data_IF_631297932928
#
_entry.id   IF_631297932928
#
_cell.length_a   1.000
_cell.length_b   1.000
_cell.length_c   1.000
_cell.angle_alpha   90.00
_cell.angle_beta   90.00
_cell.angle_gamma   90.00
#
_symmetry.space_group_name_H-M   'P 1'
#
loop_
_entity.id
_entity.type
_entity.pdbx_description
1 polymer ?
#
# COMPACT_ATOMS: atom_id res chain seq x y z
N UNK A 1 -7.34 15.10 -13.29
CA UNK A 1 -5.89 15.21 -12.95
C UNK A 1 -5.98 14.46 -11.78
N UNK A 2 -6.17 14.19 -11.04
CA UNK A 2 -5.62 13.14 -9.59
C UNK A 2 -5.53 11.72 -10.46
N UNK A 3 -6.45 11.02 -11.33
CA UNK A 3 -5.83 10.04 -11.98
C UNK A 3 -4.64 9.75 -12.58
N UNK A 4 -3.86 10.71 -13.16
CA UNK A 4 -2.75 10.70 -13.94
C UNK A 4 -1.93 10.75 -12.93
N UNK A 5 -1.72 11.32 -11.91
CA UNK A 5 -1.03 11.98 -10.82
C UNK A 5 -0.59 10.08 -10.05
N UNK A 6 -1.59 9.96 -9.88
CA UNK A 6 -1.54 8.45 -9.74
C UNK A 6 -0.88 7.24 -10.44
N UNK A 7 -1.21 7.43 -11.55
CA UNK A 7 -0.48 6.46 -12.75
C UNK A 7 1.05 7.22 -12.43
N UNK A 8 1.39 8.32 -12.84
CA UNK A 8 2.30 8.87 -12.68
C UNK A 8 3.58 8.76 -11.39
N UNK A 9 3.10 8.50 -10.34
CA UNK A 9 3.29 7.95 -9.37
C UNK A 9 3.32 6.37 -9.48
N UNK A 10 2.52 5.60 -9.46
CA UNK A 10 2.85 3.94 -9.87
C UNK A 10 4.19 3.64 -11.25
N UNK A 11 4.37 4.89 -11.68
CA UNK A 11 5.27 4.62 -12.59
C UNK A 11 6.88 5.11 -11.75
N UNK A 12 6.93 6.45 -11.20
CA UNK A 12 7.90 6.77 -10.45
C UNK A 12 8.12 6.09 -9.28
N UNK A 13 7.40 5.47 -8.61
CA UNK A 13 7.36 4.20 -7.67
C UNK A 13 8.06 3.35 -8.24
N UNK A 14 8.52 2.77 -9.34
CA UNK A 14 8.94 1.57 -10.15
C UNK A 14 10.49 1.89 -9.81
N UNK A 15 10.82 3.34 -10.23
CA UNK A 15 12.75 3.65 -9.87
C UNK A 15 13.34 3.43 -8.48
N UNK A 16 14.38 2.65 -8.22
CA UNK A 16 14.42 2.65 -7.14
C UNK A 16 14.34 4.01 -6.33
N UNK A 17 15.75 5.12 -7.35
CA UNK A 17 16.16 6.08 -6.86
C UNK A 17 15.28 7.48 -6.35
N UNK A 18 13.83 6.93 -6.60
CA UNK A 18 12.82 7.88 -6.57
C UNK A 18 12.36 7.54 -5.29
N UNK A 19 12.49 6.12 -4.71
CA UNK A 19 11.36 5.85 -4.04
C UNK A 19 11.77 5.90 -2.51
N UNK A 20 12.83 6.34 -2.23
CA UNK A 20 12.50 7.38 -0.24
C UNK A 20 12.78 8.66 -0.38
N UNK A 21 12.51 9.54 -1.72
CA UNK A 21 11.96 10.83 -1.51
C UNK A 21 10.93 10.74 -1.68
N UNK A 22 10.06 9.85 -1.91
CA UNK A 22 8.29 9.88 -2.37
C UNK A 22 7.76 10.14 -1.89
N UNK A 23 7.93 9.36 -0.49
CA UNK A 23 7.07 8.97 0.65
C UNK A 23 7.03 10.19 1.68
N UNK A 24 5.84 10.85 1.12
CA UNK A 24 5.43 12.20 2.34
C UNK A 24 3.76 12.19 2.05
N UNK A 25 3.39 12.36 3.31
CA UNK A 25 1.85 12.30 3.99
C UNK A 25 0.97 12.57 2.91
N UNK A 26 0.96 13.43 2.28
CA UNK A 26 0.65 14.05 1.18
C UNK A 26 0.16 13.06 -0.43
N UNK A 27 1.74 11.98 -0.58
CA UNK A 27 1.19 11.30 -1.23
C UNK A 27 0.65 10.00 -0.79
N UNK A 28 0.76 9.81 0.28
CA UNK A 28 -0.29 8.66 0.84
C UNK A 28 -1.03 8.82 1.12
N UNK A 29 -2.00 10.32 1.41
CA UNK A 29 -3.40 10.25 1.58
C UNK A 29 -3.93 10.30 -0.31
N UNK A 30 -3.06 10.38 -1.26
CA UNK A 30 -3.86 10.68 -2.56
C UNK A 30 -4.38 9.25 -2.95
N UNK A 31 -2.81 8.01 -2.19
CA UNK A 31 -2.75 6.93 -2.70
C UNK A 31 -4.28 6.07 -1.62
N UNK A 32 -4.34 6.17 -0.79
CA UNK A 32 -5.26 5.63 0.10
C UNK A 32 -6.66 5.75 -0.37
N UNK A 33 -6.71 7.29 -0.44
CA UNK A 33 -8.38 7.68 -0.78
C UNK A 33 -8.18 7.46 -2.86
N UNK A 34 -7.87 6.91 -3.32
CA UNK A 34 -7.51 6.31 -4.66
C UNK A 34 -7.66 5.04 -4.72
N UNK A 35 -7.25 4.18 -3.86
CA UNK A 35 -7.31 2.71 -3.23
C UNK A 35 -8.97 2.69 -2.82
N UNK A 36 -9.64 3.23 -2.79
CA UNK A 36 -10.79 3.28 -2.47
C UNK A 36 -12.03 3.50 -3.02
N UNK A 37 -11.60 3.82 -4.37
CA UNK A 37 -11.94 4.67 -5.74
C UNK A 37 -13.23 3.34 -6.25
N UNK A 38 -14.15 4.19 -6.93
CA UNK A 38 -14.80 2.84 -7.75
C UNK A 38 -14.59 2.31 -9.33
N UNK A 39 -13.87 3.28 -9.51
CA UNK A 39 -12.67 3.14 -10.87
C UNK A 39 -11.89 2.19 -10.68
N UNK A 40 -11.78 1.15 -11.23
CA UNK A 40 -11.11 -0.60 -10.89
C UNK A 40 -9.46 -0.06 -11.52
N UNK A 41 -9.49 0.78 -12.28
CA UNK A 41 -8.28 1.29 -13.20
C UNK A 41 -7.24 1.96 -11.75
N UNK A 42 -8.01 3.27 -11.36
CA UNK A 42 -7.69 3.92 -10.43
C UNK A 42 -7.22 3.31 -9.38
N UNK A 43 -7.94 2.46 -9.07
CA UNK A 43 -7.70 1.27 -7.71
C UNK A 43 -6.78 0.76 -7.39
N UNK A 44 -6.42 0.03 -8.93
CA UNK A 44 -5.46 -1.02 -9.26
C UNK A 44 -4.40 -0.06 -9.30
N UNK A 45 -3.75 0.91 -9.76
CA UNK A 45 -2.68 1.67 -9.94
C UNK A 45 -2.51 1.92 -8.82
N UNK A 46 -3.17 2.86 -7.71
CA UNK A 46 -3.04 3.02 -6.53
C UNK A 46 -2.68 1.96 -5.64
N UNK A 47 -3.17 0.71 -5.47
CA UNK A 47 -2.54 -0.40 -4.88
C UNK A 47 -1.12 -0.90 -5.35
N UNK A 48 -1.19 -0.95 -6.91
CA UNK A 48 0.32 -1.24 -7.27
C UNK A 48 1.22 -0.01 -6.78
N UNK A 49 0.94 1.06 -6.49
CA UNK A 49 1.65 2.33 -6.15
C UNK A 49 2.01 1.82 -4.74
N UNK A 50 1.29 1.91 -3.90
CA UNK A 50 1.66 1.24 -2.53
C UNK A 50 2.61 0.28 -2.27
N UNK A 51 2.43 -1.18 -3.62
CA UNK A 51 2.63 -2.21 -3.30
C UNK A 51 4.37 -2.19 -3.22
N UNK A 52 4.66 -1.23 -4.63
CA UNK A 52 6.07 -1.21 -4.87
C UNK A 52 6.48 0.00 -3.74
N UNK A 53 5.92 0.95 -3.01
CA UNK A 53 6.14 1.51 -2.32
C UNK A 53 6.74 0.79 -1.31
N UNK A 54 6.24 -0.10 -0.92
CA UNK A 54 6.37 -1.29 0.24
C UNK A 54 7.72 -2.35 0.22
N UNK A 55 8.16 -1.92 -1.27
CA UNK A 55 9.32 -3.34 -1.78
C UNK A 55 10.65 -2.24 -1.04
N UNK A 56 10.57 -1.12 -0.55
CA UNK A 56 12.09 -0.24 -0.27
C UNK A 56 12.08 0.08 1.20
N UNK A 57 12.97 -1.13 1.99
CA UNK A 57 12.80 -1.29 3.77
C UNK A 57 12.79 0.38 4.38
N UNK A 58 13.50 1.48 3.73
CA UNK A 58 13.46 3.06 4.12
C UNK A 58 12.18 3.20 4.30
N UNK A 59 11.07 2.33 3.57
CA UNK A 59 9.94 3.43 3.47
C UNK A 59 8.51 3.14 4.37
N UNK A 60 9.20 1.42 4.87
CA UNK A 60 8.21 0.60 5.63
C UNK A 60 8.06 1.25 7.00
N UNK A 61 8.14 2.14 7.53
CA UNK A 61 8.14 2.62 8.88
C UNK A 61 7.27 3.85 8.88
N UNK A 62 7.33 4.59 7.78
CA UNK A 62 6.18 5.58 7.51
C UNK A 62 5.41 5.37 6.26
N UNK A 63 5.31 3.71 6.03
CA UNK A 63 4.24 3.49 5.80
C UNK A 63 3.19 2.81 6.60
N UNK A 64 3.79 1.89 7.49
CA UNK A 64 3.13 1.18 8.81
C UNK A 64 2.79 1.79 9.82
N UNK A 65 3.04 3.64 9.95
CA UNK A 65 2.51 4.36 11.24
C UNK A 65 2.31 4.98 10.02
N UNK A 66 1.44 5.33 8.85
CA UNK A 66 0.48 6.51 8.39
C UNK A 66 -0.72 6.47 8.72
N UNK A 67 -1.22 7.37 9.32
CA UNK A 67 -2.58 7.62 9.57
C UNK A 67 -3.09 6.11 10.84
N UNK A 68 -2.29 6.01 11.45
CA UNK A 68 -2.84 4.39 12.23
C UNK A 68 -2.35 3.35 11.61
N UNK A 69 -2.30 3.32 10.14
CA UNK A 69 -1.79 1.95 9.68
C UNK A 69 -3.11 1.95 8.37
N UNK A 70 -3.33 3.35 7.94
CA UNK A 70 -4.44 3.09 6.89
C UNK A 70 -4.01 2.74 5.74
N UNK A 71 -2.58 2.47 5.33
CA UNK A 71 -2.05 1.62 4.25
C UNK A 71 -2.34 0.18 4.55
N UNK A 72 -2.04 -0.37 5.69
CA UNK A 72 -2.26 -1.49 6.24
C UNK A 72 -3.59 -2.09 5.71
N UNK A 73 -4.89 -0.91 6.43
CA UNK A 73 -6.26 -1.17 6.13
C UNK A 73 -6.41 -1.51 4.60
N UNK A 74 -6.06 -0.81 4.05
CA UNK A 74 -6.42 -0.97 2.60
C UNK A 74 -6.06 -1.91 2.16
N UNK A 75 -4.43 -1.97 2.22
CA UNK A 75 -3.91 -3.95 1.52
C UNK A 75 -4.81 -5.13 1.95
N UNK A 76 -5.12 -4.65 3.03
CA UNK A 76 -6.25 -6.09 3.86
C UNK A 76 -7.53 -6.10 3.78
N UNK A 77 -7.85 -4.95 3.14
CA UNK A 77 -9.14 -4.99 2.24
C UNK A 77 -9.40 -5.19 0.96
N UNK A 78 -8.18 -4.97 0.27
CA UNK A 78 -8.15 -5.80 -0.98
C UNK A 78 -7.75 -6.53 -1.35
N UNK A 79 -7.08 -7.57 -0.19
CA UNK A 79 -6.73 -8.90 0.07
C UNK A 79 -8.40 -9.47 0.13
N UNK A 80 -9.18 -9.33 0.72
CA UNK A 80 -10.22 -9.92 1.47
C UNK A 80 -11.24 -10.02 0.29
N UNK A 81 -10.71 -9.05 -0.55
CA UNK A 81 -12.36 -8.15 -1.65
C UNK A 81 -12.33 -9.50 -2.57
N UNK A 82 -13.32 -9.59 -3.03
CA UNK A 82 -14.07 -11.32 -3.74
C UNK A 82 -14.37 -10.89 -5.06
N UNK A 83 -14.59 -9.22 -5.45
CA UNK A 83 -15.72 -9.34 -6.25
C UNK A 83 -15.13 -8.69 -7.39
N UNK A 84 -14.03 -7.83 -7.33
CA UNK A 84 -13.57 -6.73 -8.95
C UNK A 84 -12.14 -6.96 -8.61
N UNK A 85 -11.71 -7.29 -7.98
CA UNK A 85 -9.93 -7.28 -7.50
C UNK A 85 -9.53 -8.34 -8.71
N UNK A 86 -8.05 -8.04 -9.65
CA UNK A 86 -7.14 -8.77 -10.15
C UNK A 86 -6.62 -10.02 -9.20
N UNK A 87 -6.22 -10.84 -9.49
CA UNK A 87 -5.52 -12.37 -8.94
C UNK A 87 -4.31 -11.54 -8.63
N UNK A 88 -3.46 -10.62 -9.70
CA UNK A 88 -2.34 -10.08 -9.16
C UNK A 88 -1.93 -8.66 -8.43
N UNK A 89 -3.03 -8.06 -8.43
CA UNK A 89 -3.38 -7.35 -7.21
C UNK A 89 -3.23 -7.52 -6.16
N UNK A 90 -4.12 -8.83 -5.56
CA UNK A 90 -4.48 -9.39 -4.35
C UNK A 90 -2.89 -9.81 -4.52
N UNK A 91 -2.36 -10.13 -5.24
CA UNK A 91 -0.85 -10.86 -4.69
C UNK A 91 0.39 -9.96 -4.83
N UNK A 92 0.32 -8.65 -5.24
CA UNK A 92 1.09 -7.97 -4.73
C UNK A 92 0.34 -7.11 -3.61
N UNK A 93 -0.57 -6.85 -3.26
CA UNK A 93 -1.16 -6.16 -2.26
C UNK A 93 -1.02 -7.34 -1.03
N UNK A 94 -0.85 -8.15 -1.08
CA UNK A 94 -0.06 -9.45 -0.07
C UNK A 94 1.09 -9.25 0.12
N UNK A 95 1.99 -9.24 -0.95
CA UNK A 95 3.29 -9.39 -0.83
C UNK A 95 3.85 -7.85 -0.21
N UNK A 96 3.02 -7.04 -0.28
CA UNK A 96 3.40 -5.62 0.31
C UNK A 96 3.30 -5.64 2.02
N UNK A 97 1.83 -6.14 1.90
CA UNK A 97 1.43 -6.83 4.00
C UNK A 97 2.41 -7.29 4.03
N UNK A 98 2.95 -8.74 3.54
CA UNK A 98 3.94 -9.24 4.36
C UNK A 98 4.95 -8.54 4.39
N UNK A 99 5.82 -7.48 3.82
CA UNK A 99 7.19 -6.63 3.70
C UNK A 99 6.93 -5.80 4.82
N UNK A 100 5.68 -5.04 5.19
CA UNK A 100 5.35 -4.45 6.04
C UNK A 100 5.70 -4.83 7.23
N UNK A 101 4.87 -6.26 7.47
CA UNK A 101 4.86 -6.87 8.51
C UNK A 101 6.37 -7.71 9.33
N UNK A 102 7.30 -7.61 8.47
CA UNK A 102 8.37 -7.86 8.52
C UNK A 102 9.01 -7.11 8.97
N UNK A 103 9.09 -5.90 9.29
CA UNK A 103 10.08 -4.77 9.35
C UNK A 103 8.80 -3.85 10.08
N UNK A 104 7.42 -3.95 10.53
CA UNK A 104 7.14 -3.27 11.78
C UNK A 104 7.19 -3.79 12.70
N UNK A 105 8.10 -3.13 13.85
CA UNK A 105 7.76 -3.43 15.12
C UNK A 105 6.94 -4.37 15.96
N UNK A 106 6.86 -5.40 16.13
CA UNK A 106 5.64 -6.53 16.82
C UNK A 106 4.12 -5.63 17.36
N UNK A 107 4.91 -4.49 17.89
CA UNK A 107 3.82 -3.98 18.89
C UNK A 107 2.88 -3.26 18.69
N UNK A 108 2.91 -3.03 16.57
CA UNK A 108 1.78 -2.36 16.10
C UNK A 108 0.59 -3.11 15.67
N UNK A 109 1.46 -4.56 15.24
CA UNK A 109 -0.01 -5.52 15.13
C UNK A 109 -0.18 -5.95 16.31
N UNK A 110 -0.18 -6.16 17.25
CA UNK A 110 -0.43 -6.72 18.74
C UNK A 110 -1.84 -5.61 19.00
N UNK A 111 -1.14 -3.78 18.85
CA UNK A 111 -1.92 -2.99 19.46
C UNK A 111 -3.30 -2.94 18.85
N UNK A 112 -3.67 -3.49 17.03
CA UNK A 112 -4.45 -3.74 16.27
C UNK A 112 -5.18 -4.69 15.95
N UNK A 113 -4.66 -6.05 16.54
CA UNK A 113 -5.51 -7.58 16.54
C UNK A 113 -4.97 -8.07 15.12
N UNK A 114 -3.96 -7.75 14.45
CA UNK A 114 -4.17 -8.51 13.39
C UNK A 114 -2.50 -9.25 13.45
N UNK A 115 -3.00 -10.77 13.86
CA UNK A 115 -1.89 -11.67 14.33
C UNK A 115 -1.66 -12.21 12.79
N UNK A 116 -0.34 -12.35 12.98
CA UNK A 116 0.66 -12.62 11.73
C UNK A 116 0.08 -14.50 10.63
N UNK A 117 -1.39 -14.81 12.04
CA UNK A 117 -1.63 -16.19 11.83
C UNK A 117 -2.10 -16.40 10.37
N UNK A 118 -2.59 -15.67 9.63
CA UNK A 118 -3.30 -15.43 7.96
C UNK A 118 -3.01 -15.32 6.86
N UNK A 119 -1.68 -15.52 6.86
CA UNK A 119 -0.56 -15.94 5.57
C UNK A 119 -0.31 -17.62 6.09
#
# INVERSE_FOLDING_TARGET
>A
ARQLAVVIFANLSFQPCNTTSLVCPELLEILVAAASSTNDDTKMNAITSLGNLCRFEGNNSVLANYDEGAVIRVLSHVISSNRSTSNDVRTSAARALLKLTRNSSVSWWDKHGLTLDLL
#
